data_IF_506061842178
#
_entry.id   IF_506061842178
#
_cell.length_a   1.000
_cell.length_b   1.000
_cell.length_c   1.000
_cell.angle_alpha   90.00
_cell.angle_beta   90.00
_cell.angle_gamma   90.00
#
_symmetry.space_group_name_H-M   'P 1'
#
loop_
_entity.id
_entity.type
_entity.pdbx_description
1 polymer ?
#
# COMPACT_ATOMS: atom_id res chain seq x y z
N UNK A 1 72.46 17.31 26.67
CA UNK A 1 71.26 18.63 26.35
C UNK A 1 70.65 17.89 25.24
N UNK A 2 69.70 17.65 24.87
CA UNK A 2 68.99 16.64 23.78
C UNK A 2 68.11 18.20 23.14
N UNK A 3 68.45 18.94 22.17
CA UNK A 3 67.78 19.64 21.48
C UNK A 3 65.89 18.88 21.45
N UNK A 4 64.71 19.70 22.09
CA UNK A 4 63.60 19.42 22.35
C UNK A 4 63.13 20.37 20.98
N UNK A 5 62.42 19.15 19.98
CA UNK A 5 61.52 20.05 18.82
C UNK A 5 60.58 20.87 19.45
N UNK A 6 60.19 21.69 19.31
CA UNK A 6 58.52 22.80 19.70
C UNK A 6 58.17 22.98 18.69
N UNK A 7 56.71 22.10 18.27
CA UNK A 7 55.98 21.93 17.19
C UNK A 7 54.50 23.00 17.75
N UNK A 8 54.69 23.93 16.61
CA UNK A 8 53.89 25.36 17.22
C UNK A 8 52.65 25.16 16.10
N UNK A 9 51.52 25.04 16.04
CA UNK A 9 50.56 25.23 15.51
C UNK A 9 50.15 26.43 15.06
N UNK A 10 50.30 27.12 14.23
CA UNK A 10 50.52 28.33 13.28
C UNK A 10 48.76 28.58 12.61
N UNK A 11 48.38 27.85 12.33
CA UNK A 11 47.17 27.95 11.88
C UNK A 11 46.16 26.60 11.97
N UNK A 12 44.92 26.46 12.37
CA UNK A 12 44.13 25.18 12.47
C UNK A 12 42.68 25.76 11.90
N UNK A 13 42.73 24.95 10.62
CA UNK A 13 41.54 25.37 9.86
C UNK A 13 40.70 23.74 9.89
N UNK A 14 41.21 23.00 10.51
CA UNK A 14 40.93 21.46 10.24
C UNK A 14 39.57 21.41 11.51
N UNK A 15 40.12 21.77 12.95
CA UNK A 15 39.30 21.36 13.80
C UNK A 15 38.39 22.42 13.90
N UNK A 16 37.84 23.83 13.16
CA UNK A 16 36.36 24.14 12.97
C UNK A 16 35.65 23.34 12.39
N UNK A 17 36.38 22.88 10.89
CA UNK A 17 35.80 22.11 9.91
C UNK A 17 35.49 20.46 10.11
N UNK A 18 36.20 20.54 11.23
CA UNK A 18 35.70 18.71 12.39
C UNK A 18 34.30 19.19 13.00
N UNK A 19 34.37 20.21 13.93
CA UNK A 19 33.71 20.75 14.76
C UNK A 19 31.61 20.63 13.62
N UNK A 20 31.89 21.85 12.34
CA UNK A 20 30.98 21.83 11.49
C UNK A 20 30.70 20.56 10.91
N UNK A 21 31.64 19.38 10.83
CA UNK A 21 30.94 17.69 10.26
C UNK A 21 30.18 17.70 11.59
N UNK A 22 30.84 17.35 12.84
CA UNK A 22 30.22 16.95 14.03
C UNK A 22 28.80 16.99 14.14
N UNK A 23 28.35 18.85 14.20
CA UNK A 23 27.50 19.21 14.62
C UNK A 23 26.37 18.98 13.25
N UNK A 24 26.63 18.68 12.02
CA UNK A 24 26.11 18.50 11.02
C UNK A 24 25.51 16.87 11.10
N UNK A 25 26.04 15.81 12.06
CA UNK A 25 25.64 15.28 12.46
C UNK A 25 24.61 14.22 13.53
N UNK A 26 24.31 15.70 13.79
CA UNK A 26 23.30 15.37 15.33
C UNK A 26 22.14 14.49 14.99
N UNK A 27 21.59 13.63 15.52
CA UNK A 27 20.68 13.24 15.24
C UNK A 27 19.61 14.01 14.12
N UNK A 28 19.16 15.45 14.95
CA UNK A 28 17.71 16.38 14.88
C UNK A 28 18.24 16.62 13.51
N UNK A 29 19.39 17.23 12.94
CA UNK A 29 19.90 17.59 11.49
C UNK A 29 19.65 16.63 10.97
N UNK A 30 20.43 15.77 10.87
CA UNK A 30 20.18 14.25 10.39
C UNK A 30 19.09 14.14 9.71
N UNK A 31 17.79 13.94 10.96
CA UNK A 31 16.38 13.62 10.60
C UNK A 31 15.72 14.70 10.26
N UNK A 32 16.10 15.80 10.07
CA UNK A 32 15.59 16.84 9.81
C UNK A 32 16.06 16.82 8.02
N UNK A 33 17.11 16.45 7.70
CA UNK A 33 17.65 16.04 6.35
C UNK A 33 16.53 15.30 5.60
N UNK A 34 16.93 14.32 6.11
CA UNK A 34 17.33 12.64 5.57
C UNK A 34 15.09 12.20 5.45
N UNK A 35 14.61 12.98 7.01
CA UNK A 35 13.31 12.10 7.15
C UNK A 35 12.31 12.66 5.82
N UNK A 36 12.10 13.73 5.41
CA UNK A 36 11.59 14.22 4.23
C UNK A 36 11.75 14.04 3.15
N UNK A 37 12.79 13.28 2.57
CA UNK A 37 13.23 12.63 1.88
C UNK A 37 13.21 11.15 1.38
N UNK A 38 13.07 10.39 3.00
CA UNK A 38 12.88 9.21 2.71
C UNK A 38 11.15 8.71 2.98
N UNK A 39 10.44 9.93 3.05
CA UNK A 39 8.89 9.95 3.29
C UNK A 39 8.41 10.06 1.59
N UNK A 40 9.19 10.97 0.66
CA UNK A 40 9.31 11.33 -0.44
C UNK A 40 9.33 10.10 -1.42
N UNK A 41 10.46 9.19 -1.08
CA UNK A 41 10.95 8.11 -1.42
C UNK A 41 9.59 6.96 -1.15
N UNK A 42 9.44 6.79 0.37
CA UNK A 42 7.84 6.07 0.10
C UNK A 42 6.63 6.31 -0.29
N UNK A 43 6.42 7.60 -0.55
CA UNK A 43 5.36 7.97 -1.20
C UNK A 43 5.60 7.47 -2.57
N UNK A 44 6.36 8.04 -3.26
CA UNK A 44 6.21 7.80 -4.55
C UNK A 44 6.45 6.18 -5.12
N UNK A 45 7.00 5.38 -4.34
CA UNK A 45 7.17 4.42 -4.15
C UNK A 45 5.49 3.74 -4.37
N UNK A 46 4.59 3.19 -3.09
CA UNK A 46 3.03 3.30 -3.20
C UNK A 46 2.44 4.19 -4.08
N UNK A 47 2.65 5.37 -4.40
CA UNK A 47 1.75 5.73 -5.65
C UNK A 47 2.24 5.41 -7.22
N UNK A 48 3.32 4.59 -7.15
CA UNK A 48 3.76 4.13 -8.27
C UNK A 48 3.17 2.09 -8.44
N UNK A 49 2.96 2.04 -7.05
CA UNK A 49 2.32 0.39 -7.18
C UNK A 49 0.63 0.56 -7.67
N UNK A 50 0.19 1.58 -7.75
CA UNK A 50 -1.12 1.78 -8.15
C UNK A 50 -1.89 1.25 -9.67
N UNK A 51 -0.61 0.31 -10.13
CA UNK A 51 -1.32 0.08 -11.59
C UNK A 51 -2.10 -0.74 -11.53
N UNK A 52 -3.12 -1.35 -12.64
CA UNK A 52 -3.83 -2.18 -12.47
C UNK A 52 -3.99 -3.56 -12.67
N UNK A 53 -3.47 -4.50 -12.30
CA UNK A 53 -2.78 -5.83 -12.20
C UNK A 53 -3.62 -6.96 -12.97
N UNK A 54 -5.20 -6.56 -12.85
CA UNK A 54 -6.08 -7.77 -13.73
C UNK A 54 -7.45 -6.39 -14.28
N UNK A 55 -7.30 -6.04 -14.82
CA UNK A 55 -7.93 -5.05 -15.62
C UNK A 55 -9.64 -5.25 -14.48
N UNK A 56 -9.14 -4.85 -13.32
CA UNK A 56 -10.33 -4.07 -12.42
C UNK A 56 -10.39 -3.24 -12.51
N UNK A 57 -11.54 -2.14 -11.97
CA UNK A 57 -11.65 -0.64 -11.41
C UNK A 57 -10.50 -0.93 -10.18
N UNK A 58 -9.46 0.30 -10.63
CA UNK A 58 -8.63 0.75 -9.32
C UNK A 58 -9.47 1.39 -8.19
N UNK A 59 -9.14 1.08 -6.84
CA UNK A 59 -9.46 1.57 -5.68
C UNK A 59 -8.36 2.73 -5.48
N UNK A 60 -7.27 2.97 -6.34
CA UNK A 60 -6.56 3.93 -5.69
C UNK A 60 -6.22 3.68 -4.32
N UNK A 61 -6.26 2.23 -3.67
CA UNK A 61 -5.59 1.72 -2.53
C UNK A 61 -4.27 2.40 -1.88
N UNK A 62 -3.07 1.67 -2.86
CA UNK A 62 -1.65 2.26 -2.46
C UNK A 62 -1.99 3.89 -2.43
N UNK A 63 -2.17 4.66 -3.57
CA UNK A 63 -2.15 5.91 -3.46
C UNK A 63 -2.99 6.55 -2.48
N UNK A 64 -3.99 6.26 -1.44
CA UNK A 64 -4.23 6.24 -0.64
C UNK A 64 -3.55 6.53 1.22
N UNK A 65 -2.69 5.22 0.81
CA UNK A 65 -1.77 5.05 1.85
C UNK A 65 -0.49 6.22 1.43
N UNK A 66 -0.43 6.34 0.41
CA UNK A 66 1.21 7.18 -0.29
C UNK A 66 0.87 8.93 0.49
N UNK A 67 -0.55 9.07 0.49
CA UNK A 67 -0.78 10.65 1.43
C UNK A 67 -1.02 10.30 2.59
N UNK A 68 -0.60 9.04 3.61
CA UNK A 68 -0.70 9.37 5.02
C UNK A 68 0.81 8.68 5.36
N UNK A 69 1.61 8.92 4.53
CA UNK A 69 3.31 8.78 4.82
C UNK A 69 3.41 9.49 5.90
N UNK A 70 4.31 9.20 7.08
CA UNK A 70 5.03 10.64 8.05
C UNK A 70 6.40 9.98 7.92
N UNK A 71 7.25 10.65 8.17
CA UNK A 71 8.36 10.31 8.92
C UNK A 71 8.41 11.16 10.31
N UNK A 72 8.99 10.88 11.52
CA UNK A 72 9.45 10.84 12.36
C UNK A 72 10.92 10.67 12.93
N UNK A 73 11.21 11.93 14.14
CA UNK A 73 12.34 11.45 14.46
C UNK A 73 12.48 10.79 15.75
N UNK A 74 13.73 9.66 15.48
CA UNK A 74 14.08 8.69 16.42
C UNK A 74 16.11 9.23 17.27
N UNK A 75 15.72 8.48 18.14
CA UNK A 75 17.10 9.28 18.94
C UNK A 75 18.37 8.83 18.17
N UNK A 76 18.55 7.67 17.70
CA UNK A 76 19.41 7.21 16.38
C UNK A 76 18.99 7.49 15.14
N UNK A 77 17.91 8.37 14.76
CA UNK A 77 17.77 7.80 13.00
C UNK A 77 16.84 8.57 12.68
N UNK A 78 15.66 8.15 11.59
CA UNK A 78 14.63 8.90 10.85
C UNK A 78 13.83 7.27 11.41
N UNK A 79 12.29 7.34 12.00
CA UNK A 79 11.32 6.35 11.32
C UNK A 79 10.46 6.96 10.47
N UNK A 80 9.90 5.59 9.54
CA UNK A 80 8.85 5.85 8.50
C UNK A 80 7.78 5.32 8.83
N UNK A 81 6.51 6.17 8.63
CA UNK A 81 5.10 6.16 9.50
C UNK A 81 4.42 5.67 8.00
N UNK A 82 3.98 4.77 7.88
CA UNK A 82 2.58 4.79 7.35
C UNK A 82 1.20 4.58 7.79
N UNK A 83 0.69 5.95 8.55
CA UNK A 83 -0.41 6.00 9.13
C UNK A 83 -1.89 4.84 7.90
N UNK A 84 -3.11 4.47 9.04
CA UNK A 84 -4.18 3.65 8.26
C UNK A 84 -4.90 4.64 7.42
N UNK A 85 -4.95 4.14 6.30
CA UNK A 85 -6.34 4.94 5.48
C UNK A 85 -7.67 4.32 5.23
N UNK A 86 -8.61 5.70 4.88
CA UNK A 86 -9.77 4.88 4.73
C UNK A 86 -10.08 4.55 3.13
N UNK A 87 -10.45 3.11 3.13
CA UNK A 87 -10.60 2.45 2.18
C UNK A 87 -12.07 1.79 2.31
N UNK A 88 -12.94 2.40 1.24
CA UNK A 88 -14.59 2.10 0.96
C UNK A 88 -15.41 2.38 2.85
N UNK A 89 -15.13 3.52 3.26
CA UNK A 89 -15.22 4.19 4.81
C UNK A 89 -14.55 3.50 6.14
N UNK A 90 -13.61 2.83 5.18
CA UNK A 90 -13.41 1.66 6.58
C UNK A 90 -11.92 2.02 7.14
N UNK A 91 -11.50 1.88 7.75
CA UNK A 91 -9.79 2.31 8.61
C UNK A 91 -9.26 1.27 8.18
N UNK A 92 -7.89 1.33 7.27
CA UNK A 92 -7.54 -0.13 6.69
C UNK A 92 -5.84 0.07 7.08
N UNK A 93 -5.02 -0.57 7.82
CA UNK A 93 -3.43 -0.56 7.81
C UNK A 93 -3.44 -1.18 6.32
N UNK A 94 -1.82 -0.69 6.37
CA UNK A 94 -0.84 -1.84 5.19
C UNK A 94 -0.13 -2.80 5.47
N UNK A 95 -0.45 -3.21 6.88
CA UNK A 95 0.76 -4.40 7.57
C UNK A 95 0.67 -6.02 7.08
N UNK A 96 -1.08 -5.68 6.83
CA UNK A 96 -1.66 -6.80 5.99
C UNK A 96 -0.69 -7.39 4.89
N UNK A 97 -1.00 -6.21 3.78
CA UNK A 97 -0.43 -6.51 2.63
C UNK A 97 2.00 -6.70 2.57
N UNK A 98 2.25 -6.03 3.88
CA UNK A 98 3.61 -6.17 3.81
C UNK A 98 4.58 -7.70 4.59
N UNK A 99 3.32 -7.91 5.50
CA UNK A 99 3.94 -9.48 6.68
C UNK A 99 2.73 -9.91 5.96
N UNK A 100 1.87 -10.36 5.82
CA UNK A 100 0.81 -11.05 5.88
C UNK A 100 0.04 -11.59 6.72
N UNK A 101 -0.72 -12.93 6.84
CA UNK A 101 -1.49 -12.52 7.96
C UNK A 101 -3.14 -13.04 7.07
N UNK A 102 -3.81 -13.65 8.79
CA UNK A 102 -5.15 -14.22 8.01
C UNK A 102 -6.26 -13.33 8.52
N UNK A 103 -7.42 -13.02 7.57
CA UNK A 103 -8.34 -12.08 8.13
C UNK A 103 -9.27 -13.20 8.23
N UNK A 104 -9.90 -12.56 9.61
CA UNK A 104 -11.20 -13.67 9.91
C UNK A 104 -12.07 -12.71 9.89
N UNK A 105 -13.52 -13.21 9.92
CA UNK A 105 -14.90 -11.99 9.90
C UNK A 105 -15.01 -11.89 11.50
N UNK A 106 -15.28 -10.89 12.19
CA UNK A 106 -14.93 -10.40 13.55
C UNK A 106 -16.65 -10.04 13.62
N UNK A 107 -18.06 -9.56 12.66
CA UNK A 107 -19.12 -9.42 13.19
C UNK A 107 -19.95 -10.00 12.57
N UNK A 108 -19.58 -11.19 11.02
CA UNK A 108 -20.17 -11.30 10.69
C UNK A 108 -19.96 -13.02 10.03
N UNK A 109 -20.66 -14.10 9.66
CA UNK A 109 -20.30 -15.47 10.14
C UNK A 109 -19.22 -15.95 8.77
N UNK A 110 -19.15 -15.29 8.26
CA UNK A 110 -17.81 -15.20 6.46
C UNK A 110 -18.07 -13.87 6.25
N UNK A 111 -16.39 -14.20 5.33
CA UNK A 111 -15.80 -13.03 4.53
C UNK A 111 -16.40 -13.15 3.20
N UNK A 112 -16.65 -11.98 2.51
CA UNK A 112 -17.68 -11.72 1.26
C UNK A 112 -16.21 -11.50 0.34
N UNK A 113 -16.16 -12.71 -0.44
CA UNK A 113 -14.71 -11.58 -1.31
C UNK A 113 -15.04 -11.47 -2.41
N UNK A 114 -14.74 -10.24 -3.23
CA UNK A 114 -15.38 -9.79 -4.57
C UNK A 114 -14.27 -10.88 -5.73
N UNK A 115 -14.89 -11.68 -6.74
CA UNK A 115 -14.72 -12.51 -7.45
C UNK A 115 -15.24 -11.99 -9.21
N UNK A 116 -15.74 -10.80 -8.97
CA UNK A 116 -16.71 -10.28 -10.13
C UNK A 116 -15.67 -9.10 -10.72
N UNK A 117 -15.40 -8.60 -11.53
CA UNK A 117 -14.89 -7.19 -12.00
C UNK A 117 -16.20 -6.19 -11.04
N UNK A 118 -17.59 -6.41 -11.57
CA UNK A 118 -18.66 -5.35 -10.94
C UNK A 118 -18.54 -5.58 -9.53
N UNK A 119 -18.22 -6.63 -8.78
CA UNK A 119 -18.03 -7.02 -7.14
C UNK A 119 -16.89 -5.87 -6.45
N UNK A 120 -16.06 -5.36 -7.31
CA UNK A 120 -14.41 -4.86 -6.89
C UNK A 120 -14.97 -3.89 -6.64
N UNK A 121 -14.16 -3.51 -5.02
CA UNK A 121 -14.57 -2.59 -4.71
C UNK A 121 -15.87 -2.24 -4.13
N UNK A 122 -16.80 -2.95 -3.88
CA UNK A 122 -18.20 -2.88 -3.43
C UNK A 122 -18.22 -4.02 -2.06
N UNK A 123 -19.56 -3.79 -1.82
CA UNK A 123 -19.99 -4.52 -0.48
C UNK A 123 -21.36 -5.25 -1.11
N UNK A 124 -22.03 -6.69 -0.06
CA UNK A 124 -22.62 -7.20 -0.58
C UNK A 124 -23.98 -6.23 -0.36
N UNK A 125 -24.02 -5.57 0.25
CA UNK A 125 -25.20 -4.63 0.41
C UNK A 125 -25.41 -3.74 -1.19
N UNK A 126 -24.52 -3.33 -1.08
CA UNK A 126 -24.83 -2.52 -2.71
C UNK A 126 -25.29 -3.48 -3.62
N UNK A 127 -26.04 -4.46 -3.61
CA UNK A 127 -26.37 -5.22 -4.56
C UNK A 127 -27.25 -6.19 -4.07
N UNK A 128 -28.82 -5.52 -4.45
CA UNK A 128 -29.99 -5.20 -4.24
C UNK A 128 -30.17 -7.25 -4.81
N UNK A 129 -31.10 -8.19 -4.08
CA UNK A 129 -31.54 -9.45 -4.40
C UNK A 129 -30.31 -10.57 -4.45
N UNK A 130 -29.54 -10.54 -3.86
CA UNK A 130 -28.51 -11.18 -3.57
C UNK A 130 -28.89 -12.66 -2.77
N UNK A 131 -28.82 -13.87 -3.21
CA UNK A 131 -28.99 -14.96 -2.58
C UNK A 131 -27.76 -15.61 -2.82
N UNK A 132 -28.06 -16.92 -1.85
CA UNK A 132 -27.11 -17.66 -1.27
C UNK A 132 -26.98 -18.68 -2.48
N UNK A 133 -26.05 -18.91 -2.95
CA UNK A 133 -25.83 -20.55 -3.53
C UNK A 133 -24.28 -21.33 -2.66
N UNK A 134 -24.63 -22.34 -2.38
CA UNK A 134 -24.02 -23.25 -2.30
C UNK A 134 -23.94 -24.79 -2.27
N UNK A 135 -22.33 -24.81 -3.21
CA UNK A 135 -21.39 -25.45 -4.45
C UNK A 135 -21.15 -26.65 -3.82
N UNK A 136 -20.09 -27.44 -4.41
CA UNK A 136 -18.94 -28.64 -3.56
C UNK A 136 -17.32 -27.37 -3.71
N UNK A 137 -17.83 -26.39 -4.91
CA UNK A 137 -16.54 -25.65 -4.71
C UNK A 137 -16.17 -24.65 -3.67
N UNK A 138 -17.68 -24.59 -2.73
CA UNK A 138 -17.45 -23.55 -1.81
C UNK A 138 -19.10 -22.82 -1.75
N UNK A 139 -19.53 -21.53 -0.88
CA UNK A 139 -20.17 -21.16 -1.43
C UNK A 139 -20.36 -19.53 -1.47
N UNK A 140 -21.67 -19.21 -2.35
CA UNK A 140 -21.68 -17.94 -3.16
C UNK A 140 -22.74 -16.70 -2.85
N UNK A 141 -22.35 -15.21 -3.01
CA UNK A 141 -23.41 -14.99 -2.93
C UNK A 141 -23.42 -14.31 -4.51
N UNK A 142 -24.42 -14.88 -5.33
CA UNK A 142 -24.61 -14.70 -6.62
C UNK A 142 -25.86 -13.83 -6.73
N UNK A 143 -26.84 -13.27 -7.84
CA UNK A 143 -27.53 -12.38 -8.63
C UNK A 143 -27.82 -12.90 -9.78
N UNK A 144 -28.84 -12.83 -10.53
CA UNK A 144 -29.68 -12.90 -11.45
C UNK A 144 -28.92 -11.93 -12.72
N UNK A 145 -28.71 -12.62 -13.93
CA UNK A 145 -28.01 -11.47 -14.80
C UNK A 145 -29.21 -10.75 -15.62
N UNK A 146 -30.10 -10.88 -15.19
CA UNK A 146 -31.48 -9.63 -15.40
C UNK A 146 -31.51 -9.01 -14.60
N UNK A 147 -31.04 -8.52 -13.27
CA UNK A 147 -31.34 -7.74 -12.19
C UNK A 147 -30.02 -7.21 -12.18
N UNK A 148 -29.12 -7.02 -12.78
CA UNK A 148 -27.58 -5.83 -12.38
C UNK A 148 -28.48 -4.58 -13.15
N UNK A 149 -28.49 -3.65 -12.51
CA UNK A 149 -28.70 -2.35 -12.75
C UNK A 149 -27.76 -1.91 -13.78
N UNK A 150 -27.87 -1.23 -14.84
CA UNK A 150 -27.20 -0.48 -16.15
C UNK A 150 -26.26 0.64 -15.07
N UNK A 151 -26.62 1.23 -13.51
CA UNK A 151 -26.14 1.89 -12.83
C UNK A 151 -24.30 1.22 -12.37
N UNK A 152 -24.58 -0.30 -11.95
CA UNK A 152 -23.31 -1.20 -11.93
C UNK A 152 -22.46 -1.11 -12.85
N UNK A 153 -23.31 -1.33 -14.42
CA UNK A 153 -21.92 -1.35 -15.41
C UNK A 153 -21.74 -3.18 -15.66
N UNK A 154 -22.32 -2.92 -16.67
CA UNK A 154 -21.82 -4.06 -17.96
C UNK A 154 -21.74 -5.57 -17.73
N UNK A 155 -22.77 -6.06 -17.44
CA UNK A 155 -22.77 -7.51 -18.10
C UNK A 155 -24.20 -7.53 -18.15
N UNK A 156 -24.92 -7.25 -19.44
CA UNK A 156 -26.21 -7.13 -19.96
C UNK A 156 -25.65 -8.80 -20.63
N UNK A 157 -26.98 -9.86 -19.87
CA UNK A 157 -26.97 -10.59 -20.40
C UNK A 157 -27.56 -10.28 -21.94
N UNK A 158 -26.74 -11.84 -22.76
CA UNK A 158 -27.15 -11.31 -24.41
C UNK A 158 -28.34 -12.05 -23.73
N UNK A 159 -29.68 -11.61 -24.61
CA UNK A 159 -31.31 -12.01 -24.37
C UNK A 159 -30.86 -12.85 -25.69
N UNK A 160 -30.69 -14.07 -25.72
CA UNK A 160 -30.81 -14.97 -27.03
C UNK A 160 -32.12 -15.16 -27.51
N UNK A 161 -32.33 -14.15 -28.44
CA UNK A 161 -33.52 -14.43 -29.20
C UNK A 161 -33.89 -15.61 -30.35
N UNK A 162 -33.99 -16.76 -29.69
CA UNK A 162 -34.12 -18.03 -29.85
C UNK A 162 -35.33 -18.62 -29.51
N UNK A 163 -36.35 -18.70 -29.92
CA UNK A 163 -37.75 -19.93 -30.15
C UNK A 163 -37.16 -20.90 -29.87
N UNK A 164 -38.10 -21.74 -28.76
CA UNK A 164 -38.64 -22.95 -28.77
C UNK A 164 -39.19 -23.30 -27.12
N UNK A 165 -40.22 -23.46 -27.20
CA UNK A 165 -40.83 -23.28 -25.77
C UNK A 165 -40.83 -24.98 -25.12
N UNK A 166 -40.13 -24.84 -23.83
CA UNK A 166 -39.76 -25.67 -23.15
C UNK A 166 -38.06 -25.95 -23.13
N UNK A 167 -37.39 -25.17 -23.12
CA UNK A 167 -35.85 -24.95 -22.71
C UNK A 167 -36.16 -24.17 -21.47
N UNK A 168 -36.21 -24.65 -20.52
CA UNK A 168 -35.72 -23.35 -19.56
C UNK A 168 -34.63 -22.85 -19.27
N UNK A 169 -34.79 -21.52 -19.31
CA UNK A 169 -34.41 -20.41 -19.34
C UNK A 169 -33.24 -20.50 -18.47
N UNK A 170 -32.44 -20.95 -18.19
CA UNK A 170 -30.85 -20.65 -17.25
C UNK A 170 -30.90 -19.28 -17.12
N UNK A 171 -31.42 -18.49 -16.22
CA UNK A 171 -30.92 -17.13 -15.66
C UNK A 171 -29.52 -17.19 -15.39
N UNK A 172 -28.74 -16.59 -16.52
CA UNK A 172 -27.50 -16.25 -16.19
C UNK A 172 -27.45 -15.67 -15.01
N UNK A 173 -26.48 -16.51 -14.03
CA UNK A 173 -25.74 -16.65 -12.59
C UNK A 173 -25.03 -15.86 -12.42
N UNK A 174 -24.47 -14.77 -12.14
CA UNK A 174 -23.26 -13.87 -12.08
C UNK A 174 -22.79 -14.38 -10.41
N UNK A 175 -21.87 -14.73 -10.48
CA UNK A 175 -21.28 -14.84 -9.60
C UNK A 175 -20.23 -13.62 -8.84
N UNK A 176 -20.46 -12.76 -7.31
CA UNK A 176 -20.30 -11.65 -7.24
C UNK A 176 -19.32 -11.86 -6.30
N UNK A 177 -19.26 -12.42 -5.04
CA UNK A 177 -18.83 -12.99 -4.15
C UNK A 177 -18.38 -14.31 -3.31
N UNK A 178 -17.60 -14.36 -2.87
CA UNK A 178 -17.14 -16.09 -2.88
C UNK A 178 -16.93 -15.95 -1.15
N UNK A 179 -17.74 -16.58 -0.26
CA UNK A 179 -17.64 -16.74 1.07
C UNK A 179 -16.54 -17.71 1.34
N UNK A 180 -16.11 -17.23 2.82
CA UNK A 180 -14.89 -17.60 3.29
C UNK A 180 -14.84 -17.46 4.40
N UNK A 181 -14.69 -18.58 5.57
CA UNK A 181 -14.24 -18.35 6.62
C UNK A 181 -13.01 -17.65 7.46
N UNK A 182 -11.84 -17.89 6.48
CA UNK A 182 -11.08 -17.23 6.87
C UNK A 182 -10.07 -16.69 5.55
N UNK A 183 -9.44 -15.60 5.60
CA UNK A 183 -8.67 -15.84 3.69
C UNK A 183 -6.97 -15.31 4.34
N UNK A 184 -6.27 -16.23 4.23
CA UNK A 184 -4.98 -15.64 4.59
C UNK A 184 -4.08 -15.35 3.40
N UNK A 185 -3.31 -13.99 3.71
CA UNK A 185 -2.33 -13.31 2.77
C UNK A 185 -0.88 -13.15 2.68
N UNK A 186 -0.36 -14.24 2.05
CA UNK A 186 0.89 -14.01 1.85
C UNK A 186 1.72 -12.37 2.37
N UNK A 187 2.73 -11.90 3.33
CA UNK A 187 3.37 -10.80 2.67
C UNK A 187 3.77 -10.57 1.65
N UNK A 188 4.05 -9.51 0.92
CA UNK A 188 4.72 -8.70 0.13
C UNK A 188 5.65 -8.09 0.71
N UNK A 189 6.98 -7.64 0.78
CA UNK A 189 7.64 -6.81 1.06
C UNK A 189 7.92 -5.51 0.24
N UNK A 190 8.06 -6.08 -1.21
CA UNK A 190 8.11 -5.02 -2.66
C UNK A 190 6.87 -3.79 -2.39
N UNK A 191 6.43 -4.17 -1.67
CA UNK A 191 5.63 -3.01 -1.20
C UNK A 191 5.77 -1.41 -0.64
N UNK A 192 6.96 -1.84 -0.32
CA UNK A 192 7.89 -1.25 0.87
C UNK A 192 9.19 -0.63 -0.18
N UNK A 193 9.76 0.52 -0.42
CA UNK A 193 10.83 0.55 -0.78
C UNK A 193 12.08 -0.50 -0.10
N UNK A 194 12.80 -0.93 -1.15
CA UNK A 194 14.11 -1.77 -0.30
C UNK A 194 15.40 -1.42 0.54
N UNK A 195 15.60 -1.87 1.50
CA UNK A 195 16.77 -1.52 2.89
C UNK A 195 17.59 -0.94 1.71
N UNK A 196 18.01 -1.26 0.83
CA UNK A 196 19.08 -0.57 -0.12
C UNK A 196 18.84 0.74 -0.88
N UNK A 197 17.65 1.34 -1.14
CA UNK A 197 16.95 2.34 -1.88
C UNK A 197 16.55 3.27 -0.20
N UNK A 198 16.12 2.80 0.43
CA UNK A 198 16.52 3.50 2.13
C UNK A 198 18.40 4.40 2.55
N UNK A 199 18.80 3.22 2.09
CA UNK A 199 20.02 3.34 2.63
C UNK A 199 20.76 4.72 1.79
N UNK A 200 20.55 3.85 0.28
CA UNK A 200 20.87 5.19 -0.48
C UNK A 200 20.94 6.73 -0.53
N UNK A 201 19.30 6.66 -0.25
CA UNK A 201 18.85 8.11 -0.01
C UNK A 201 19.03 8.44 1.50
N UNK A 202 19.29 7.86 2.45
CA UNK A 202 19.63 8.22 4.01
C UNK A 202 21.33 9.03 3.07
N UNK A 203 22.11 7.99 3.12
CA UNK A 203 23.52 8.46 2.57
C UNK A 203 23.60 10.30 1.67
N UNK A 204 22.75 9.92 0.75
CA UNK A 204 22.64 11.05 -0.82
C UNK A 204 22.20 12.32 0.14
N UNK A 205 21.52 12.25 1.08
CA UNK A 205 21.21 13.57 1.75
C UNK A 205 21.93 14.10 3.35
N UNK A 206 22.49 12.74 3.67
CA UNK A 206 23.38 12.85 4.65
C UNK A 206 24.55 14.00 4.74
N UNK A 207 25.36 13.10 3.36
CA UNK A 207 26.38 14.09 2.84
C UNK A 207 26.56 14.51 1.55
N UNK A 208 25.61 15.15 1.03
CA UNK A 208 25.16 15.79 0.22
C UNK A 208 25.52 17.51 0.82
N UNK A 209 25.78 17.77 1.77
CA UNK A 209 26.55 18.53 2.31
C UNK A 209 27.83 19.19 2.07
N UNK A 210 28.98 18.38 1.19
CA UNK A 210 30.07 18.54 1.84
C UNK A 210 30.62 18.87 0.20
N UNK A 211 29.67 19.17 -1.06
CA UNK A 211 30.57 19.34 -2.16
C UNK A 211 29.40 20.68 -3.19
N UNK A 212 29.32 21.91 -2.31
CA UNK A 212 28.48 22.82 -3.07
C UNK A 212 28.55 24.01 -2.64
N UNK A 213 29.52 24.40 -2.08
CA UNK A 213 29.56 26.14 -2.21
C UNK A 213 30.61 25.93 -3.83
N UNK A 214 29.97 26.49 -4.81
CA UNK A 214 30.45 27.58 -5.55
C UNK A 214 29.18 28.61 -5.95
#
# INVERSE_FOLDING_TARGET
>A
MTPGIAIRVVSDTASPALRDMMDAITPERFAGRVGPKVQVLTQDHLAGLGANLKGYPSTRFYEKFARNVRWLPQDNGVAVAILPALVNGRQVGLGLRVFGGTIKPQTVAMLAIPISPVSYGHVPSDFPNLFLLKTIKGAYLCQRGDQISEKTNRLVGTRGQGGNAGRRIRADLVFLFKLAASVTQEGNRDVLPSDDEYLQTAIKYAYGYTGGSN
#
